data_IF_727217909838
#
_entry.id   IF_727217909838
#
_cell.length_a   1.000
_cell.length_b   1.000
_cell.length_c   1.000
_cell.angle_alpha   90.00
_cell.angle_beta   90.00
_cell.angle_gamma   90.00
#
_symmetry.space_group_name_H-M   'P 1'
#
loop_
_entity.id
_entity.type
_entity.pdbx_description
1 polymer ?
#
# COMPACT_ATOMS: atom_id res chain seq x y z
N UNK A 1 -19.56 -25.96 15.82
CA UNK A 1 -18.60 -25.12 15.66
C UNK A 1 -17.42 -25.48 14.68
N UNK A 2 -17.30 -26.79 14.87
CA UNK A 2 -16.11 -27.35 13.61
C UNK A 2 -16.42 -27.16 11.87
N UNK A 3 -17.75 -28.01 11.85
CA UNK A 3 -18.59 -28.02 10.81
C UNK A 3 -18.68 -26.45 10.20
N UNK A 4 -19.38 -25.35 10.83
CA UNK A 4 -18.84 -24.35 10.21
C UNK A 4 -17.94 -23.65 9.90
N UNK A 5 -16.69 -23.95 10.39
CA UNK A 5 -15.84 -23.71 10.00
C UNK A 5 -14.83 -24.37 8.87
N UNK A 6 -15.15 -25.94 8.66
CA UNK A 6 -15.37 -26.57 7.57
C UNK A 6 -15.45 -26.01 6.68
N UNK A 7 -17.39 -25.69 6.62
CA UNK A 7 -17.68 -24.91 5.63
C UNK A 7 -16.76 -23.80 4.99
N UNK A 8 -16.63 -22.64 6.04
CA UNK A 8 -16.10 -20.94 5.72
C UNK A 8 -14.93 -21.38 5.38
N UNK A 9 -13.86 -22.35 5.22
CA UNK A 9 -12.36 -22.67 4.91
C UNK A 9 -12.86 -22.95 3.36
N UNK A 10 -13.54 -23.77 2.76
CA UNK A 10 -14.58 -24.00 1.36
C UNK A 10 -14.51 -23.32 0.72
N UNK A 11 -15.02 -21.88 1.44
CA UNK A 11 -15.97 -21.41 0.76
C UNK A 11 -14.30 -20.28 0.35
N UNK A 12 -13.95 -19.77 1.59
CA UNK A 12 -12.13 -19.06 0.72
C UNK A 12 -11.46 -19.91 -0.01
N UNK A 13 -11.19 -21.20 -0.13
CA UNK A 13 -10.80 -21.79 -0.70
C UNK A 13 -11.74 -22.05 -2.26
N UNK A 14 -12.67 -22.23 -2.42
CA UNK A 14 -12.65 -22.03 -3.75
C UNK A 14 -13.12 -20.47 -4.46
N UNK A 15 -13.03 -19.29 -3.97
CA UNK A 15 -12.63 -17.74 -4.12
C UNK A 15 -11.27 -18.00 -4.54
N UNK A 16 -10.35 -18.60 -3.48
CA UNK A 16 -9.21 -18.72 -4.19
C UNK A 16 -8.74 -19.28 -5.61
N UNK A 17 -9.42 -20.33 -5.66
CA UNK A 17 -9.35 -21.07 -6.85
C UNK A 17 -9.69 -20.22 -8.34
N UNK A 18 -10.73 -19.39 -7.96
CA UNK A 18 -10.91 -18.28 -9.07
C UNK A 18 -10.27 -16.87 -8.81
N UNK A 19 -9.97 -16.37 -7.89
CA UNK A 19 -9.12 -15.03 -8.25
C UNK A 19 -7.29 -15.20 -7.97
N UNK A 20 -7.39 -16.73 -7.14
CA UNK A 20 -5.67 -17.25 -7.44
C UNK A 20 -5.39 -17.17 -6.16
N UNK A 21 -3.77 -18.32 -5.94
CA UNK A 21 -3.17 -18.33 -4.30
C UNK A 21 -2.47 -17.31 -4.12
N UNK A 22 -2.70 -16.46 -2.62
CA UNK A 22 -1.75 -15.88 -2.12
C UNK A 22 -0.13 -15.90 -2.86
N UNK A 23 0.63 -14.77 -2.51
CA UNK A 23 2.00 -14.80 -2.90
C UNK A 23 2.90 -15.63 -1.46
N UNK A 24 4.04 -16.35 -2.01
CA UNK A 24 4.47 -16.52 -0.70
C UNK A 24 5.75 -15.33 -0.21
N UNK A 25 5.72 -14.67 0.53
CA UNK A 25 6.56 -14.09 0.82
C UNK A 25 8.17 -14.60 1.42
N UNK A 26 9.27 -13.69 1.19
CA UNK A 26 10.46 -14.13 2.05
C UNK A 26 10.42 -14.50 3.22
N UNK A 27 11.37 -15.25 3.61
CA UNK A 27 10.92 -15.50 5.08
C UNK A 27 11.35 -14.76 6.14
N UNK A 28 12.66 -13.81 5.60
CA UNK A 28 13.20 -12.31 6.89
C UNK A 28 11.53 -11.38 6.56
N UNK A 29 10.56 -11.74 5.46
CA UNK A 29 9.35 -10.61 5.61
C UNK A 29 8.36 -10.30 6.73
N UNK A 30 8.63 -12.09 7.35
CA UNK A 30 7.84 -12.36 8.40
C UNK A 30 8.42 -12.21 9.88
N UNK A 31 9.70 -11.68 9.93
CA UNK A 31 10.10 -10.74 11.20
C UNK A 31 9.37 -9.31 11.29
N UNK A 32 9.75 -8.84 12.72
CA UNK A 32 9.52 -7.39 13.10
C UNK A 32 10.43 -6.11 11.80
N UNK A 33 9.66 -5.34 12.11
CA UNK A 33 9.56 -4.40 11.15
C UNK A 33 9.54 -3.00 11.61
N UNK A 34 10.49 -2.33 11.18
CA UNK A 34 9.97 -0.79 11.54
C UNK A 34 10.52 0.14 10.39
N UNK A 35 9.50 1.32 10.95
CA UNK A 35 9.19 2.27 9.53
C UNK A 35 9.15 3.58 10.54
N UNK A 36 9.15 5.17 9.83
CA UNK A 36 8.49 6.13 10.12
C UNK A 36 8.79 6.67 8.84
N UNK A 37 7.28 7.71 8.60
CA UNK A 37 7.60 8.79 7.53
C UNK A 37 8.18 10.12 8.66
N UNK A 38 9.46 10.76 8.17
CA UNK A 38 10.14 11.78 8.43
C UNK A 38 11.28 11.26 9.84
N UNK A 39 11.73 10.18 9.35
CA UNK A 39 13.26 9.82 9.94
C UNK A 39 14.36 11.13 9.49
N UNK A 40 14.46 12.05 8.66
CA UNK A 40 14.87 13.36 8.97
C UNK A 40 16.37 12.93 8.12
N UNK A 41 17.11 11.94 8.87
CA UNK A 41 18.16 11.65 7.93
C UNK A 41 18.86 9.83 8.06
N UNK A 42 19.80 9.52 7.59
CA UNK A 42 20.23 8.36 7.72
C UNK A 42 20.89 7.95 8.88
N UNK A 43 21.67 9.18 9.88
CA UNK A 43 21.85 8.68 11.21
C UNK A 43 20.93 8.81 12.39
N UNK A 44 19.88 9.54 11.87
CA UNK A 44 18.25 9.83 12.73
C UNK A 44 17.66 8.08 12.82
N UNK A 45 17.48 7.70 11.64
CA UNK A 45 17.15 6.21 11.05
C UNK A 45 18.01 5.10 11.90
N UNK A 46 19.61 5.36 11.49
CA UNK A 46 20.19 4.37 12.52
C UNK A 46 20.57 4.50 13.90
N UNK A 47 19.97 5.97 14.66
CA UNK A 47 20.02 5.86 16.03
C UNK A 47 18.70 4.90 16.62
N UNK A 48 17.74 5.37 15.80
CA UNK A 48 16.02 4.38 16.33
C UNK A 48 16.90 2.91 15.96
N UNK A 49 17.32 2.09 15.23
CA UNK A 49 17.76 0.90 14.62
C UNK A 49 18.05 0.85 16.16
N UNK A 50 19.63 1.61 16.22
CA UNK A 50 20.89 0.55 17.27
C UNK A 50 20.22 1.29 18.55
N UNK A 51 19.11 1.79 18.66
CA UNK A 51 18.57 1.74 20.29
C UNK A 51 17.81 0.67 20.49
N UNK A 52 16.90 0.27 19.70
CA UNK A 52 16.30 -0.70 19.66
C UNK A 52 17.21 -1.87 19.69
N UNK A 53 18.09 -2.45 19.16
CA UNK A 53 18.61 -3.67 18.62
C UNK A 53 19.96 -3.89 20.06
N UNK A 54 20.14 -2.64 21.09
CA UNK A 54 21.17 -2.32 22.14
C UNK A 54 19.84 -2.67 23.41
N UNK A 55 18.36 -2.79 23.38
CA UNK A 55 17.51 -3.44 24.19
C UNK A 55 17.48 -5.06 23.97
N UNK A 56 18.10 -5.42 23.02
CA UNK A 56 18.20 -6.87 22.37
C UNK A 56 16.23 -7.38 21.95
N UNK A 57 15.53 -5.96 21.17
CA UNK A 57 14.56 -6.30 20.72
C UNK A 57 14.86 -6.65 18.95
N UNK A 58 14.14 -7.87 18.56
CA UNK A 58 14.15 -8.10 17.63
C UNK A 58 13.57 -7.61 15.92
N UNK A 59 14.72 -7.28 14.81
CA UNK A 59 14.59 -6.31 13.90
C UNK A 59 15.36 -6.94 12.82
N UNK A 60 13.81 -6.94 11.83
CA UNK A 60 14.43 -7.68 10.47
C UNK A 60 14.54 -7.00 9.03
N UNK A 61 13.87 -6.08 9.45
CA UNK A 61 13.58 -5.04 8.53
C UNK A 61 13.57 -3.50 8.89
N UNK A 62 14.06 -2.53 8.39
CA UNK A 62 13.94 -1.65 8.24
C UNK A 62 13.81 -0.78 7.06
N UNK A 63 12.78 0.27 7.36
CA UNK A 63 11.81 0.82 6.22
C UNK A 63 12.80 1.81 6.09
N UNK A 64 12.81 3.08 4.56
CA UNK A 64 13.06 4.30 4.88
C UNK A 64 11.97 4.73 3.60
N UNK A 65 11.08 5.37 4.70
CA UNK A 65 10.06 6.04 4.03
C UNK A 65 10.49 7.21 2.52
N UNK A 66 9.85 8.24 1.94
CA UNK A 66 9.93 9.30 1.18
C UNK A 66 10.94 10.09 1.46
N UNK A 67 11.44 10.16 2.74
CA UNK A 67 12.46 10.98 3.19
C UNK A 67 13.99 10.91 2.04
N UNK A 68 13.89 9.25 1.88
CA UNK A 68 15.73 8.95 1.25
C UNK A 68 15.25 9.71 0.19
N UNK A 69 14.53 9.78 -0.63
CA UNK A 69 14.13 10.33 -2.00
C UNK A 69 14.41 12.15 -2.25
N UNK A 70 15.16 12.06 -3.67
CA UNK A 70 15.56 13.36 -3.63
C UNK A 70 14.07 14.71 -3.96
N UNK A 71 14.19 15.38 -3.43
CA UNK A 71 12.51 16.13 -3.59
C UNK A 71 11.37 14.79 -3.75
N UNK A 72 11.38 13.92 -3.62
CA UNK A 72 10.33 13.11 -3.36
C UNK A 72 10.10 12.30 -5.06
N UNK A 73 11.05 12.66 -5.60
CA UNK A 73 11.07 12.09 -6.82
C UNK A 73 11.18 10.54 -7.21
N UNK A 74 10.46 9.48 -7.75
CA UNK A 74 10.73 8.39 -7.97
C UNK A 74 10.67 8.61 -9.37
N UNK A 75 12.63 7.71 -10.24
CA UNK A 75 12.66 7.08 -10.95
C UNK A 75 12.63 8.80 -12.28
N UNK A 76 13.61 9.09 -12.55
CA UNK A 76 13.66 10.58 -13.40
C UNK A 76 13.45 9.81 -15.49
N UNK A 77 13.63 9.29 -15.57
CA UNK A 77 13.60 8.64 -16.86
C UNK A 77 12.21 7.75 -17.01
N UNK A 78 12.09 8.05 -18.64
CA UNK A 78 10.40 7.60 -18.77
C UNK A 78 10.06 7.43 -20.01
N UNK A 79 11.34 7.38 -21.70
CA UNK A 79 11.01 7.52 -22.87
C UNK A 79 9.88 6.13 -23.18
N UNK A 80 10.22 5.11 -22.93
CA UNK A 80 9.41 3.66 -23.22
C UNK A 80 8.01 3.56 -22.85
N UNK A 81 7.63 4.24 -21.60
CA UNK A 81 7.03 3.56 -20.72
C UNK A 81 5.19 4.22 -21.32
N UNK A 82 4.23 2.94 -21.14
CA UNK A 82 2.60 4.03 -21.41
C UNK A 82 2.04 4.92 -20.22
N UNK A 83 1.66 6.26 -20.10
CA UNK A 83 1.22 6.84 -19.00
C UNK A 83 -0.61 6.99 -19.28
N UNK A 84 -1.26 7.03 -18.31
CA UNK A 84 -2.50 7.39 -17.62
C UNK A 84 -2.77 8.99 -18.78
N UNK A 85 -3.73 8.86 -19.76
CA UNK A 85 -3.76 9.63 -20.87
C UNK A 85 -5.07 10.41 -20.70
N UNK A 86 -5.16 11.65 -20.90
CA UNK A 86 -6.21 12.57 -21.87
C UNK A 86 -6.82 11.52 -23.07
N UNK A 87 -8.62 12.25 -23.73
CA UNK A 87 -9.24 10.92 -24.10
C UNK A 87 -8.65 11.64 -25.17
N UNK A 88 -8.56 13.01 -25.83
CA UNK A 88 -8.45 13.72 -26.80
C UNK A 88 -7.51 14.86 -26.30
N UNK A 89 -7.12 15.76 -27.67
CA UNK A 89 -5.93 16.70 -27.79
C UNK A 89 -6.43 17.77 -26.84
N UNK A 90 -7.55 18.22 -27.38
CA UNK A 90 -8.45 19.85 -26.88
C UNK A 90 -8.56 19.32 -25.14
N UNK A 91 -8.88 18.18 -24.33
CA UNK A 91 -8.57 18.41 -22.92
C UNK A 91 -7.45 18.55 -22.31
N UNK A 92 -5.77 18.57 -23.16
CA UNK A 92 -4.33 18.53 -22.62
C UNK A 92 -4.60 20.16 -22.08
N UNK A 93 -4.34 20.54 -20.99
CA UNK A 93 -4.21 21.65 -20.40
C UNK A 93 -2.17 22.16 -20.63
N UNK A 94 -2.44 22.48 -22.36
CA UNK A 94 -0.98 22.81 -22.73
C UNK A 94 0.04 23.72 -21.69
N UNK A 95 -0.87 24.67 -21.02
CA UNK A 95 -0.10 25.77 -20.07
C UNK A 95 0.67 24.95 -18.90
N UNK A 96 0.87 23.67 -18.87
CA UNK A 96 1.18 23.34 -17.96
C UNK A 96 2.11 22.12 -18.95
N UNK A 97 1.00 21.29 -19.62
CA UNK A 97 2.00 19.71 -20.20
C UNK A 97 3.05 20.17 -20.80
N UNK A 98 2.80 21.68 -21.70
CA UNK A 98 4.49 22.01 -22.37
C UNK A 98 5.25 22.11 -21.69
N UNK A 99 5.21 22.33 -20.51
CA UNK A 99 6.59 23.24 -19.26
C UNK A 99 7.54 21.52 -19.26
N UNK A 100 6.84 20.24 -19.23
CA UNK A 100 7.92 19.01 -19.29
C UNK A 100 8.05 19.00 -20.18
N UNK A 101 9.25 18.34 -20.92
CA UNK A 101 9.96 17.60 -22.37
C UNK A 101 9.18 16.45 -22.58
N UNK A 102 9.24 15.93 -21.72
CA UNK A 102 9.02 14.28 -21.76
C UNK A 102 7.07 14.25 -21.65
N UNK A 103 6.00 15.21 -21.41
CA UNK A 103 5.30 15.37 -21.62
C UNK A 103 4.37 16.57 -22.59
N UNK A 104 5.42 17.20 -22.97
CA UNK A 104 5.21 18.20 -24.33
C UNK A 104 4.51 17.50 -25.56
N UNK A 105 3.89 17.77 -26.22
CA UNK A 105 2.91 17.16 -27.38
C UNK A 105 2.28 15.89 -26.86
N UNK A 106 2.21 15.58 -25.72
CA UNK A 106 1.79 14.04 -25.68
C UNK A 106 0.12 14.29 -25.31
N UNK A 107 -0.66 13.21 -25.15
CA UNK A 107 -1.98 13.68 -24.00
C UNK A 107 -1.73 12.95 -22.88
N UNK A 108 -0.63 12.86 -22.09
CA UNK A 108 -0.12 12.51 -20.55
C UNK A 108 -0.55 12.99 -19.38
N UNK A 109 -1.71 12.58 -18.88
CA UNK A 109 -2.91 13.13 -18.10
C UNK A 109 -1.33 13.81 -16.55
N UNK A 110 -1.47 14.75 -16.24
CA UNK A 110 -0.77 15.07 -14.58
C UNK A 110 -0.86 15.55 -13.81
N UNK A 111 -1.00 15.12 -12.86
CA UNK A 111 -1.54 15.35 -11.38
C UNK A 111 -0.14 15.27 -10.10
N UNK A 112 -0.65 15.63 -9.07
CA UNK A 112 0.14 16.22 -8.25
C UNK A 112 0.35 15.01 -6.92
N UNK A 113 1.53 14.71 -6.54
CA UNK A 113 1.69 14.00 -5.38
C UNK A 113 3.06 14.36 -4.43
N UNK A 114 3.64 13.72 -3.36
CA UNK A 114 4.82 14.01 -3.15
C UNK A 114 6.35 15.20 -3.92
N UNK A 115 5.93 14.66 -4.96
CA UNK A 115 7.11 15.60 -5.55
C UNK A 115 6.49 16.93 -5.77
N UNK A 116 7.63 18.00 -6.16
CA UNK A 116 7.14 19.23 -5.72
C UNK A 116 6.50 19.89 -7.38
N UNK A 117 7.35 18.97 -8.60
CA UNK A 117 6.62 18.98 -9.76
C UNK A 117 5.45 18.15 -9.96
N UNK A 118 4.31 18.59 -11.06
CA UNK A 118 3.33 17.37 -11.64
C UNK A 118 4.10 16.01 -11.96
N UNK A 119 2.97 14.96 -11.79
CA UNK A 119 3.48 13.83 -11.37
C UNK A 119 2.76 13.38 -12.78
N UNK A 120 3.62 12.41 -13.59
CA UNK A 120 2.89 11.47 -14.78
C UNK A 120 2.27 10.08 -14.10
N UNK A 121 1.43 9.55 -14.35
CA UNK A 121 0.54 7.97 -13.46
C UNK A 121 0.80 7.03 -14.55
N UNK A 122 1.87 5.84 -14.19
CA UNK A 122 2.44 4.55 -15.21
C UNK A 122 1.01 3.77 -15.50
N UNK A 123 0.95 3.85 -16.62
CA UNK A 123 -0.20 2.57 -17.12
C UNK A 123 0.19 1.21 -17.16
N UNK A 124 0.01 0.63 -15.80
CA UNK A 124 0.98 -0.79 -15.57
C UNK A 124 -0.55 -1.86 -16.58
N UNK A 125 -1.69 -1.34 -17.52
CA UNK A 125 -2.51 -2.12 -17.84
C UNK A 125 -1.85 -1.62 -19.98
N UNK A 126 -0.79 -1.01 -19.78
CA UNK A 126 -0.17 -1.77 -21.20
C UNK A 126 0.07 -3.04 -21.48
N UNK A 127 -1.22 -3.31 -22.71
CA UNK A 127 -0.60 -4.78 -23.46
C UNK A 127 0.34 -4.83 -24.11
N UNK A 128 1.38 -4.04 -24.64
CA UNK A 128 2.49 -4.16 -24.94
C UNK A 128 3.88 -4.46 -24.13
N UNK A 129 3.59 -4.37 -22.80
CA UNK A 129 4.02 -4.47 -21.50
C UNK A 129 5.71 -3.94 -21.27
N UNK A 130 5.57 -2.67 -21.82
CA UNK A 130 6.16 -1.61 -21.77
C UNK A 130 6.57 -0.42 -20.53
N UNK A 131 5.24 -0.62 -20.20
CA UNK A 131 5.03 0.24 -18.71
C UNK A 131 6.36 -1.09 -17.97
N UNK A 132 5.46 -2.18 -17.98
CA UNK A 132 6.50 -3.21 -16.68
C UNK A 132 7.89 -3.48 -17.22
N UNK A 133 8.22 -3.41 -18.70
CA UNK A 133 9.27 -3.27 -18.68
C UNK A 133 10.35 -2.49 -18.27
N UNK A 134 9.81 -1.11 -18.43
CA UNK A 134 10.35 0.44 -17.86
C UNK A 134 10.57 0.32 -16.40
N UNK A 135 9.56 -0.52 -15.77
CA UNK A 135 9.23 -0.19 -14.08
C UNK A 135 10.46 -1.16 -14.05
N UNK A 136 10.67 -2.59 -14.45
CA UNK A 136 11.67 -3.37 -13.91
C UNK A 136 13.17 -2.83 -14.03
N UNK A 137 13.35 -2.26 -15.01
CA UNK A 137 14.48 -1.37 -15.64
C UNK A 137 14.85 0.09 -14.42
N UNK A 138 14.15 0.70 -14.09
CA UNK A 138 14.22 1.02 -12.86
C UNK A 138 14.44 1.10 -11.77
N UNK A 139 14.11 -0.65 -11.35
CA UNK A 139 14.19 -0.81 -10.24
C UNK A 139 15.49 -1.67 -10.37
N UNK A 140 15.93 -1.85 -11.62
CA UNK A 140 17.50 -2.30 -11.84
C UNK A 140 18.43 -1.21 -11.66
N UNK A 141 18.33 -0.31 -12.19
CA UNK A 141 18.98 0.50 -11.93
C UNK A 141 19.32 1.47 -10.61
N UNK A 142 17.89 1.42 -10.05
CA UNK A 142 17.69 1.67 -8.48
C UNK A 142 18.78 1.00 -7.41
N UNK A 143 18.45 -0.30 -7.36
CA UNK A 143 19.31 -1.46 -7.13
C UNK A 143 20.99 -1.29 -6.92
N UNK A 144 21.25 -0.88 -8.73
CA UNK A 144 22.38 -0.47 -8.45
C UNK A 144 23.40 0.37 -7.63
N UNK A 145 22.94 1.09 -6.91
CA UNK A 145 22.77 2.59 -5.86
C UNK A 145 22.70 1.95 -4.83
N UNK A 146 21.22 1.78 -4.46
CA UNK A 146 20.80 1.09 -3.15
C UNK A 146 20.29 -0.20 -3.47
N UNK A 147 21.07 -1.43 -2.93
CA UNK A 147 20.35 -2.59 -2.57
C UNK A 147 19.40 -2.56 -1.88
N UNK A 148 18.34 -3.28 -2.23
CA UNK A 148 16.61 -3.94 -1.66
C UNK A 148 16.27 -5.13 -1.71
N UNK A 149 15.90 -5.06 -0.56
CA UNK A 149 15.26 -6.78 -0.61
C UNK A 149 13.36 -6.57 -0.90
N UNK A 150 13.09 -5.68 -0.69
CA UNK A 150 11.67 -5.77 -0.67
C UNK A 150 11.33 -4.25 -1.21
N UNK A 151 9.57 -4.52 -1.88
CA UNK A 151 8.99 -2.66 -2.28
C UNK A 151 7.77 -2.18 -1.39
N UNK A 152 7.90 -1.54 -1.21
CA UNK A 152 6.39 -0.80 -0.39
C UNK A 152 5.84 0.21 -1.76
N UNK A 153 4.85 -0.44 -2.29
CA UNK A 153 3.78 0.53 -3.04
C UNK A 153 3.15 1.28 -2.74
N UNK A 154 3.05 2.51 -2.54
CA UNK A 154 1.97 3.65 -1.43
C UNK A 154 1.01 4.43 -2.97
N UNK A 155 0.43 4.99 -2.41
CA UNK A 155 -0.28 6.22 -2.56
C UNK A 155 -1.06 5.41 -4.43
N UNK A 156 -1.28 4.75 -4.55
CA UNK A 156 -1.53 3.79 -5.79
C UNK A 156 -3.07 3.85 -5.74
N UNK A 157 -3.85 4.65 -5.44
CA UNK A 157 -5.37 4.32 -5.38
C UNK A 157 -5.67 4.19 -7.21
N UNK A 158 -5.17 5.41 -7.92
CA UNK A 158 -4.02 6.06 -7.68
C UNK A 158 -4.49 7.16 -6.62
N UNK A 159 -3.55 7.44 -5.63
CA UNK A 159 -4.01 9.48 -5.03
C UNK A 159 -3.36 10.24 -5.98
N UNK A 160 -4.29 10.98 -5.96
CA UNK A 160 -4.01 12.58 -6.52
C UNK A 160 -3.85 13.75 -5.82
N UNK A 161 -2.76 14.53 -5.41
CA UNK A 161 -3.22 15.82 -4.37
C UNK A 161 -3.68 16.79 -5.22
N UNK A 162 -4.98 17.00 -4.75
CA UNK A 162 -6.28 18.57 -4.60
C UNK A 162 -6.65 18.35 -5.95
N UNK A 163 -7.73 17.28 -7.20
CA UNK A 163 -8.03 17.53 -7.94
C UNK A 163 -9.58 18.59 -8.26
N UNK A 164 -9.32 19.55 -8.87
CA UNK A 164 -10.14 20.62 -8.82
C UNK A 164 -11.34 20.39 -9.91
N UNK A 165 -12.73 21.26 -9.92
CA UNK A 165 -13.17 21.56 -10.79
C UNK A 165 -12.86 22.30 -12.04
N UNK A 166 -13.06 21.89 -13.67
CA UNK A 166 -12.85 22.29 -14.48
C UNK A 166 -13.87 23.90 -14.55
N UNK A 167 -12.79 24.93 -14.21
CA UNK A 167 -13.81 26.04 -14.75
C UNK A 167 -12.81 26.90 -15.83
N UNK A 168 -13.33 27.84 -16.45
CA UNK A 168 -12.45 28.19 -17.34
C UNK A 168 -11.28 29.62 -17.53
N UNK A 169 -11.19 29.47 -16.18
CA UNK A 169 -10.35 30.65 -15.59
C UNK A 169 -8.84 30.36 -15.81
N UNK A 170 -7.96 31.30 -16.14
CA UNK A 170 -6.43 31.19 -16.13
C UNK A 170 -6.01 31.49 -14.60
N UNK A 171 -5.58 29.96 -14.10
CA UNK A 171 -4.63 30.42 -12.85
C UNK A 171 -3.18 30.07 -12.84
N UNK A 172 -2.10 30.59 -12.73
CA UNK A 172 -1.13 30.54 -13.19
C UNK A 172 -0.22 29.01 -12.54
N UNK A 173 0.75 28.64 -13.20
CA UNK A 173 2.11 28.75 -12.86
C UNK A 173 2.76 27.31 -11.71
N UNK A 174 3.40 26.03 -12.22
CA UNK A 174 4.31 25.13 -11.82
C UNK A 174 3.34 24.20 -10.69
N UNK A 175 2.19 24.38 -9.90
CA UNK A 175 1.36 23.80 -9.16
C UNK A 175 0.30 23.45 -9.36
N UNK A 176 0.08 23.74 -10.80
CA UNK A 176 -1.65 23.34 -10.84
C UNK A 176 -1.72 22.15 -10.86
N UNK A 177 -3.43 22.23 -10.35
CA UNK A 177 -3.95 21.41 -9.87
C UNK A 177 -4.50 20.95 -10.89
N UNK A 178 -4.44 19.41 -11.59
CA UNK A 178 -5.62 18.62 -12.04
C UNK A 178 -6.93 19.09 -11.89
N UNK A 179 -7.77 19.19 -13.04
CA UNK A 179 -9.22 19.70 -12.57
C UNK A 179 -9.66 19.11 -14.14
N UNK A 180 -11.28 18.55 -13.50
CA UNK A 180 -11.70 17.54 -14.44
C UNK A 180 -13.13 18.44 -14.68
N UNK A 181 -13.76 18.07 -15.61
CA UNK A 181 -15.20 18.37 -16.29
C UNK A 181 -16.33 18.15 -15.40
N UNK A 182 -16.89 19.15 -15.06
CA UNK A 182 -18.47 18.99 -14.35
C UNK A 182 -19.48 19.10 -14.86
N UNK A 183 -19.63 19.89 -15.76
CA UNK A 183 -20.34 19.47 -17.12
C UNK A 183 -19.89 19.96 -18.39
N UNK A 184 -21.18 20.10 -19.40
CA UNK A 184 -21.41 19.28 -20.82
C UNK A 184 -20.96 17.89 -21.03
N UNK A 185 -20.88 17.29 -22.46
CA UNK A 185 -20.70 16.27 -22.83
C UNK A 185 -19.64 14.79 -21.76
N UNK A 186 -18.71 15.89 -21.86
CA UNK A 186 -17.25 15.23 -20.77
C UNK A 186 -17.20 14.94 -19.49
N UNK A 187 -18.70 15.86 -18.85
CA UNK A 187 -18.68 15.60 -17.14
C UNK A 187 -19.45 13.86 -16.97
N UNK A 188 -20.02 13.40 -17.91
CA UNK A 188 -20.79 12.18 -17.77
C UNK A 188 -19.89 11.04 -17.18
N UNK A 189 -18.83 10.98 -16.96
CA UNK A 189 -18.08 9.89 -16.82
C UNK A 189 -17.74 10.23 -15.34
N UNK A 190 -17.37 11.42 -14.84
CA UNK A 190 -17.21 12.06 -13.44
C UNK A 190 -18.24 12.23 -12.15
N UNK A 191 -19.57 13.03 -13.42
CA UNK A 191 -20.92 12.76 -12.88
C UNK A 191 -22.15 11.60 -13.03
N UNK A 192 -21.36 10.33 -13.15
CA UNK A 192 -22.51 9.28 -13.68
C UNK A 192 -23.81 9.54 -13.29
N UNK A 193 -24.68 8.82 -13.50
CA UNK A 193 -26.18 9.21 -13.35
C UNK A 193 -26.72 8.33 -12.00
N UNK A 194 -25.74 7.71 -11.12
CA UNK A 194 -25.92 7.26 -9.94
C UNK A 194 -24.50 7.08 -9.34
N UNK A 195 -24.75 8.17 -8.10
CA UNK A 195 -23.03 8.54 -7.78
C UNK A 195 -23.10 7.53 -6.24
N UNK A 196 -21.80 6.99 -6.45
CA UNK A 196 -21.57 6.43 -5.57
C UNK A 196 -21.74 6.67 -4.09
N UNK A 197 -21.64 5.54 -3.23
CA UNK A 197 -21.58 6.66 -1.53
C UNK A 197 -20.56 7.26 -1.09
N UNK A 198 -19.63 6.89 -2.09
CA UNK A 198 -18.31 7.98 -1.61
C UNK A 198 -18.73 9.44 -2.22
N UNK A 199 -19.54 9.40 -3.20
CA UNK A 199 -19.60 10.98 -3.45
C UNK A 199 -21.20 11.58 -3.21
N UNK A 200 -22.31 10.36 -2.50
CA UNK A 200 -23.62 10.60 -2.58
C UNK A 200 -23.27 11.69 -0.88
N UNK A 201 -22.62 11.31 0.29
CA UNK A 201 -22.74 11.05 1.37
C UNK A 201 -21.46 12.94 1.41
N UNK A 202 -20.56 13.16 0.28
CA UNK A 202 -19.84 14.12 0.53
C UNK A 202 -20.28 14.95 -0.20
N UNK A 203 -20.87 16.38 0.01
CA UNK A 203 -21.02 17.57 -0.99
C UNK A 203 -20.32 18.15 -1.60
N UNK A 204 -19.99 18.33 -3.02
CA UNK A 204 -18.91 18.93 -4.18
C UNK A 204 -18.07 17.85 -4.04
N UNK A 205 -18.16 16.60 -3.45
CA UNK A 205 -17.11 15.58 -4.21
C UNK A 205 -17.44 15.09 -5.83
N UNK A 206 -16.97 14.30 -6.49
CA UNK A 206 -17.04 13.87 -7.91
C UNK A 206 -16.07 12.93 -7.89
N UNK A 207 -16.61 11.66 -8.75
CA UNK A 207 -15.52 10.59 -9.15
C UNK A 207 -14.01 10.64 -9.04
N UNK A 208 -13.59 11.82 -9.38
CA UNK A 208 -12.17 12.10 -9.92
C UNK A 208 -11.59 12.24 -8.52
N UNK A 209 -12.20 12.76 -7.55
CA UNK A 209 -12.04 13.66 -6.08
C UNK A 209 -10.67 13.04 -5.62
N UNK A 210 -9.64 13.39 -5.28
CA UNK A 210 -8.33 12.88 -4.86
C UNK A 210 -7.50 11.78 -5.59
N UNK A 211 -8.37 11.93 -6.73
CA UNK A 211 -7.65 11.14 -8.07
C UNK A 211 -7.51 11.86 -8.79
N UNK A 212 -7.71 10.37 -10.07
CA UNK A 212 -7.08 11.50 -11.50
C UNK A 212 -8.67 11.45 -12.43
N UNK A 213 -8.97 12.09 -13.31
CA UNK A 213 -10.08 12.37 -14.31
C UNK A 213 -10.75 10.91 -15.22
N UNK A 214 -11.42 10.65 -14.54
CA UNK A 214 -12.34 9.38 -14.85
C UNK A 214 -12.59 9.28 -16.64
N UNK A 215 -12.29 10.11 -17.17
CA UNK A 215 -12.69 10.27 -18.71
C UNK A 215 -11.22 9.91 -19.23
N UNK A 216 -10.05 9.73 -18.56
CA UNK A 216 -8.52 9.38 -18.52
C UNK A 216 -9.04 7.99 -19.57
N UNK A 217 -7.38 7.59 -19.80
CA UNK A 217 -7.85 6.65 -20.54
C UNK A 217 -6.40 5.47 -20.45
N UNK A 218 -6.40 4.14 -20.35
CA UNK A 218 -5.75 3.16 -20.01
C UNK A 218 -5.38 2.08 -21.06
N UNK A 219 -4.90 1.31 -20.57
CA UNK A 219 -4.60 0.17 -21.79
C UNK A 219 -3.60 0.32 -23.31
N UNK A 220 -3.11 1.64 -23.43
CA UNK A 220 -2.77 2.00 -24.53
C UNK A 220 -3.98 2.55 -25.31
N UNK A 221 -5.45 3.30 -24.22
CA UNK A 221 -6.59 4.17 -24.93
C UNK A 221 -7.46 3.13 -25.72
N UNK A 222 -7.20 1.60 -24.97
CA UNK A 222 -8.43 0.78 -25.72
C UNK A 222 -9.56 0.85 -24.20
N UNK A 223 -9.32 1.71 -22.81
CA UNK A 223 -10.02 1.16 -21.78
C UNK A 223 -10.35 2.75 -21.17
N UNK A 224 -11.89 3.10 -20.30
CA UNK A 224 -11.68 4.50 -19.59
C UNK A 224 -11.29 3.97 -18.33
N UNK A 225 -10.30 5.21 -17.89
CA UNK A 225 -9.97 5.06 -16.21
C UNK A 225 -11.29 4.91 -15.29
N UNK A 226 -12.41 5.48 -15.69
CA UNK A 226 -13.56 4.88 -15.05
C UNK A 226 -13.49 3.72 -15.22
N UNK A 227 -13.46 2.81 -15.97
CA UNK A 227 -13.58 1.24 -15.60
C UNK A 227 -12.54 0.47 -15.16
N UNK A 228 -11.34 1.12 -15.69
CA UNK A 228 -9.97 0.43 -14.16
C UNK A 228 -9.44 1.43 -13.44
N UNK A 229 -9.89 1.99 -12.93
CA UNK A 229 -9.58 2.62 -11.57
C UNK A 229 -9.31 2.22 -10.69
N UNK A 230 -10.07 1.08 -10.18
CA UNK A 230 -9.57 0.09 -9.02
C UNK A 230 -9.28 -0.99 -9.57
N UNK A 231 -8.05 -1.06 -10.65
CA UNK A 231 -7.39 -2.03 -10.88
C UNK A 231 -6.05 -1.74 -10.89
N UNK A 232 -5.73 -0.07 -10.40
CA UNK A 232 -4.61 0.36 -10.81
C UNK A 232 -3.50 -0.56 -9.79
N UNK A 233 -3.57 0.06 -8.39
CA UNK A 233 -2.93 -0.61 -7.56
C UNK A 233 -2.30 -2.16 -7.68
N UNK A 234 -3.67 -2.78 -8.42
CA UNK A 234 -3.75 -4.39 -8.27
C UNK A 234 -2.17 -4.35 -9.69
N UNK A 235 -2.51 -3.58 -10.61
CA UNK A 235 -1.48 -3.95 -11.77
C UNK A 235 -0.25 -3.63 -11.38
N UNK A 236 -0.04 -2.79 -10.79
CA UNK A 236 1.38 -2.00 -9.80
C UNK A 236 1.75 -3.12 -9.17
N UNK A 237 1.10 -3.55 -8.31
CA UNK A 237 1.62 -4.87 -7.59
C UNK A 237 1.88 -5.81 -8.27
N UNK A 238 1.25 -6.37 -9.65
CA UNK A 238 1.95 -7.85 -10.23
C UNK A 238 2.79 -7.07 -10.91
N UNK A 239 3.00 -5.55 -11.75
CA UNK A 239 4.57 -5.10 -12.62
C UNK A 239 5.14 -5.13 -11.29
N UNK A 240 5.26 -4.65 -10.28
CA UNK A 240 6.44 -4.56 -8.73
C UNK A 240 6.59 -5.88 -8.59
N UNK A 241 5.78 -7.26 -8.10
CA UNK A 241 5.93 -8.32 -7.74
C UNK A 241 6.72 -9.26 -9.02
N UNK A 242 6.85 -8.66 -10.33
CA UNK A 242 7.38 -9.08 -11.18
C UNK A 242 8.88 -8.81 -11.69
N UNK A 243 8.73 -7.62 -11.27
CA UNK A 243 10.23 -7.12 -11.42
C UNK A 243 11.10 -7.22 -10.25
N UNK A 244 10.57 -7.30 -8.95
CA UNK A 244 11.91 -7.63 -7.92
C UNK A 244 12.78 -8.42 -7.93
N UNK A 245 12.44 -10.06 -8.56
CA UNK A 245 12.86 -11.14 -8.33
C UNK A 245 14.09 -11.08 -9.73
N UNK A 246 13.65 -10.24 -10.51
CA UNK A 246 14.55 -10.28 -11.63
C UNK A 246 15.67 -9.28 -11.29
N UNK A 247 15.98 -8.34 -10.64
CA UNK A 247 16.94 -7.39 -9.98
C UNK A 247 17.82 -7.60 -8.58
N UNK A 248 17.25 -8.60 -8.15
CA UNK A 248 17.57 -9.26 -7.12
C UNK A 248 17.99 -11.21 -6.77
N UNK A 249 17.78 -11.00 -7.86
CA UNK A 249 17.50 -12.58 -8.21
C UNK A 249 17.19 -13.44 -6.36
N UNK A 250 16.02 -13.47 -5.71
CA UNK A 250 15.68 -13.67 -4.80
C UNK A 250 14.17 -13.56 -4.73
N UNK A 251 13.57 -14.33 -4.07
CA UNK A 251 12.00 -14.26 -3.71
C UNK A 251 12.07 -13.35 -3.00
N UNK A 252 10.86 -12.35 -2.96
CA UNK A 252 11.15 -11.14 -2.41
C UNK A 252 9.41 -10.38 -1.80
N UNK A 253 8.94 -9.70 -1.07
CA UNK A 253 7.95 -9.28 -0.47
C UNK A 253 7.55 -7.79 -1.25
N UNK A 254 6.10 -7.85 -1.17
CA UNK A 254 5.88 -6.62 -1.71
C UNK A 254 4.45 -5.78 -0.69
N UNK A 255 4.57 -4.80 -0.35
CA UNK A 255 3.46 -4.61 0.18
C UNK A 255 3.13 -3.30 -0.58
N UNK A 256 1.32 -3.11 -0.67
CA UNK A 256 0.80 -2.67 -1.45
C UNK A 256 -0.39 -2.15 -0.64
N UNK A 257 -0.79 -0.53 -0.83
CA UNK A 257 -1.90 0.14 -0.24
C UNK A 257 -3.79 -0.30 -0.81
N UNK A 258 -3.26 -0.05 -2.39
CA UNK A 258 -5.05 -0.15 -2.90
C UNK A 258 -4.61 -1.47 -3.49
N UNK A 259 -5.73 -2.24 -3.70
CA UNK A 259 -6.28 -3.89 -3.38
C UNK A 259 -7.35 -4.09 -4.55
N UNK A 260 -7.53 -4.91 -5.01
CA UNK A 260 -8.72 -5.49 -5.73
C UNK A 260 -8.69 -7.36 -5.51
N UNK A 261 -9.42 -7.64 -5.92
CA UNK A 261 -9.38 -8.73 -5.66
C UNK A 261 -8.09 -10.43 -6.66
N UNK A 262 -7.78 -10.43 -6.48
CA UNK A 262 -6.69 -11.20 -6.84
C UNK A 262 -5.41 -10.48 -6.19
N UNK A 263 -5.23 -9.13 -5.81
CA UNK A 263 -4.24 -8.72 -5.48
C UNK A 263 -3.34 -9.39 -4.43
N UNK A 264 -3.79 -10.40 -3.55
CA UNK A 264 -2.97 -11.18 -2.89
C UNK A 264 -2.01 -12.12 -3.28
N UNK A 265 -2.22 -12.46 -4.93
CA UNK A 265 -1.35 -12.96 -5.24
C UNK A 265 0.31 -12.43 -5.96
N UNK A 266 0.47 -11.03 -5.39
CA UNK A 266 1.11 -10.19 -5.84
C UNK A 266 1.53 -9.52 -4.82
N UNK A 267 0.78 -9.38 -3.71
CA UNK A 267 1.46 -8.57 -2.66
C UNK A 267 0.82 -9.14 -1.52
N UNK A 268 1.43 -8.15 -0.28
CA UNK A 268 0.93 -8.07 1.01
C UNK A 268 -0.08 -7.01 1.02
N UNK A 269 -0.64 -6.63 2.07
CA UNK A 269 -1.44 -5.56 2.73
C UNK A 269 -1.17 -4.85 3.57
N UNK A 270 -0.74 -3.74 4.50
CA UNK A 270 -1.29 -2.93 5.74
C UNK A 270 -2.21 -1.76 5.36
N UNK A 271 -3.27 -2.41 6.99
CA UNK A 271 -4.05 -1.63 6.51
C UNK A 271 -4.36 -0.15 6.66
N UNK A 272 -3.54 0.87 6.26
CA UNK A 272 -3.55 2.58 6.34
C UNK A 272 -3.29 2.48 7.33
N UNK A 273 -3.36 4.25 6.66
CA UNK A 273 -3.11 5.22 7.99
C UNK A 273 -4.28 5.65 9.21
N UNK A 274 -3.98 4.45 9.94
CA UNK A 274 -4.71 4.46 11.25
C UNK A 274 -4.25 5.16 12.25
N UNK A 275 -5.25 5.65 13.23
CA UNK A 275 -4.60 6.85 14.64
C UNK A 275 -4.36 6.14 15.48
N UNK A 276 -3.78 6.46 16.07
CA UNK A 276 -3.19 6.07 17.44
C UNK A 276 -4.45 6.16 19.19
N UNK A 277 -5.27 5.46 18.69
CA UNK A 277 -6.55 5.00 19.43
C UNK A 277 -6.33 3.79 20.31
N UNK A 278 -7.52 3.56 20.65
CA UNK A 278 -7.79 2.14 21.17
C UNK A 278 -8.89 1.56 20.10
N UNK A 279 -9.94 2.33 19.48
CA UNK A 279 -11.02 1.70 18.55
C UNK A 279 -10.29 1.39 17.44
N UNK A 280 -9.08 2.02 16.94
CA UNK A 280 -8.24 1.71 15.43
C UNK A 280 -7.58 0.11 15.64
N UNK A 281 -6.90 0.00 17.33
CA UNK A 281 -6.43 -1.33 17.92
C UNK A 281 -7.67 -2.52 16.93
N UNK A 282 -8.66 -2.62 17.62
CA UNK A 282 -9.93 -3.05 17.90
C UNK A 282 -10.10 -3.43 16.74
N UNK A 283 -10.42 -2.39 15.40
CA UNK A 283 -10.44 -2.13 14.09
C UNK A 283 -9.64 -2.86 12.96
N UNK A 284 -8.70 -3.33 13.39
CA UNK A 284 -6.97 -3.72 13.16
C UNK A 284 -7.39 -5.58 13.13
N UNK A 285 -7.95 -5.63 14.23
CA UNK A 285 -8.16 -7.35 14.36
C UNK A 285 -9.27 -7.51 13.50
N UNK A 286 -10.42 -6.97 12.86
CA UNK A 286 -11.42 -7.05 12.07
C UNK A 286 -10.63 -6.67 11.10
N UNK A 287 -9.83 -5.90 10.16
CA UNK A 287 -9.25 -5.87 9.22
C UNK A 287 -8.44 -6.92 8.48
N UNK A 288 -7.13 -7.36 9.65
CA UNK A 288 -6.87 -8.66 9.57
C UNK A 288 -7.56 -9.91 8.53
N UNK A 289 -8.68 -10.22 9.77
CA UNK A 289 -9.62 -11.23 9.38
C UNK A 289 -10.02 -10.99 8.17
N UNK A 290 -10.66 -10.05 7.40
CA UNK A 290 -11.40 -9.57 6.04
C UNK A 290 -10.28 -9.93 5.20
N UNK A 291 -9.40 -8.97 5.06
CA UNK A 291 -8.44 -9.47 4.56
C UNK A 291 -7.59 -11.11 3.99
N UNK A 292 -7.78 -12.16 4.79
CA UNK A 292 -7.72 -12.89 4.79
C UNK A 292 -8.99 -14.16 3.95
N UNK A 293 -10.36 -13.12 4.41
CA UNK A 293 -11.24 -13.82 3.25
C UNK A 293 -11.02 -13.60 2.06
N UNK A 294 -10.24 -11.45 1.69
CA UNK A 294 -10.18 -11.26 0.25
C UNK A 294 -8.73 -11.95 -0.32
N UNK A 295 -7.78 -13.14 0.49
CA UNK A 295 -7.17 -13.65 0.18
C UNK A 295 -5.88 -13.05 0.06
N UNK A 296 -5.71 -12.13 1.06
CA UNK A 296 -4.32 -11.72 1.21
C UNK A 296 -3.67 -11.59 2.89
N UNK A 297 -3.72 -13.11 3.06
CA UNK A 297 -3.11 -13.35 4.42
C UNK A 297 -1.89 -12.59 4.95
N UNK A 298 -0.84 -11.96 4.04
CA UNK A 298 -0.08 -11.12 4.70
C UNK A 298 -0.05 -9.98 4.99
N UNK A 299 -0.62 -9.64 5.94
CA UNK A 299 -1.73 -8.29 6.63
C UNK A 299 -1.24 -7.76 7.85
N UNK A 300 -1.59 -6.41 7.99
CA UNK A 300 -1.26 -6.03 10.01
C UNK A 300 -1.71 -4.88 9.31
N UNK A 301 -1.55 -3.90 10.63
CA UNK A 301 -1.78 -2.68 10.85
C UNK A 301 -0.65 -1.90 11.35
N UNK A 302 -0.35 -0.45 11.52
CA UNK A 302 0.65 -0.15 11.79
C UNK A 302 0.80 0.04 13.10
N UNK A 303 1.50 -0.28 14.05
CA UNK A 303 1.95 -0.91 15.68
C UNK A 303 1.64 0.66 16.12
N UNK A 304 1.11 0.90 17.09
CA UNK A 304 0.98 2.22 17.64
C UNK A 304 -0.17 3.08 17.20
N UNK A 305 0.03 3.32 15.72
CA UNK A 305 -1.22 3.90 15.42
C UNK A 305 -0.09 4.59 14.24
N UNK A 306 -0.45 5.17 13.00
CA UNK A 306 0.39 5.74 11.70
C UNK A 306 -0.19 7.55 12.55
N UNK A 307 -1.53 8.03 12.85
CA UNK A 307 -1.88 8.92 12.70
C UNK A 307 -2.25 9.39 14.67
N UNK A 308 -1.50 10.72 14.58
CA UNK A 308 -1.67 11.17 15.86
C UNK A 308 -0.79 10.70 17.14
N UNK A 309 -0.14 11.12 18.33
CA UNK A 309 0.60 10.90 19.43
C UNK A 309 -0.03 9.65 20.22
N UNK A 310 0.99 8.41 20.23
CA UNK A 310 0.46 7.60 20.72
C UNK A 310 0.89 7.17 22.53
N UNK A 311 0.54 6.60 23.04
CA UNK A 311 1.27 6.51 25.04
C UNK A 311 1.62 5.60 24.93
N UNK A 312 1.84 5.46 26.21
CA UNK A 312 2.68 4.18 26.44
C UNK A 312 1.62 2.66 26.46
N UNK A 313 0.81 3.09 27.27
CA UNK A 313 -0.43 1.67 27.42
C UNK A 313 -0.79 1.24 26.20
N UNK A 314 -1.31 2.08 25.48
CA UNK A 314 -2.19 1.96 23.76
C UNK A 314 -0.74 1.15 23.10
N UNK A 315 0.23 1.84 22.92
CA UNK A 315 1.72 0.63 22.47
C UNK A 315 2.04 0.00 22.15
N UNK A 316 2.37 -0.15 24.07
CA UNK A 316 2.52 -1.72 24.87
C UNK A 316 1.56 -2.50 24.04
N UNK A 317 0.24 -2.29 24.53
CA UNK A 317 -0.73 -3.64 23.87
C UNK A 317 -1.02 -3.90 22.43
N UNK A 318 -0.57 -2.61 21.75
CA UNK A 318 -0.39 -2.47 20.25
C UNK A 318 0.86 -3.79 19.76
N UNK A 319 2.01 -3.36 20.73
CA UNK A 319 3.37 -4.65 20.48
C UNK A 319 2.52 -5.85 20.64
N UNK A 320 1.68 -5.90 21.75
CA UNK A 320 1.27 -7.52 22.16
C UNK A 320 0.59 -7.69 21.12
N UNK A 321 -0.57 -7.48 20.58
CA UNK A 321 -1.30 -7.88 19.65
C UNK A 321 -0.20 -8.09 18.05
N UNK A 322 0.13 -7.02 17.52
CA UNK A 322 1.01 -6.61 16.53
C UNK A 322 2.24 -8.00 16.21
N UNK A 323 3.24 -7.90 17.08
CA UNK A 323 3.59 -9.66 17.58
C UNK A 323 2.65 -10.84 16.47
N UNK A 324 1.51 -10.72 16.77
CA UNK A 324 0.51 -12.17 16.02
C UNK A 324 0.00 -11.71 14.75
N UNK A 325 0.29 -10.54 13.97
CA UNK A 325 -0.41 -9.98 12.55
C UNK A 325 0.79 -10.55 11.47
N UNK A 326 0.66 -11.36 10.59
CA UNK A 326 1.54 -11.57 9.78
C UNK A 326 2.55 -10.67 9.04
N UNK A 327 1.87 -9.82 8.81
CA UNK A 327 2.95 -8.20 8.53
C UNK A 327 3.15 -7.47 9.84
N UNK A 328 3.86 -7.60 10.58
CA UNK A 328 4.18 -6.67 12.27
C UNK A 328 5.57 -5.98 11.75
N UNK A 329 4.72 -4.69 11.35
CA UNK A 329 5.19 -2.82 11.26
C UNK A 329 5.07 -2.09 11.87
N UNK A 330 6.02 -1.50 13.07
CA UNK A 330 5.72 -0.37 13.72
C UNK A 330 5.85 1.25 12.63
N UNK A 331 5.22 1.57 12.18
CA UNK A 331 5.08 2.72 11.44
C UNK A 331 4.52 4.25 11.79
N UNK A 332 4.47 5.18 11.85
CA UNK A 332 4.38 6.51 12.63
C UNK A 332 4.56 7.87 11.43
N UNK A 333 3.62 8.90 11.72
CA UNK A 333 3.60 10.00 10.78
C UNK A 333 4.54 10.77 11.16
N UNK A 334 5.07 11.60 10.25
CA UNK A 334 5.95 12.61 10.58
C UNK A 334 5.27 13.72 11.58
N UNK A 335 6.19 14.17 12.03
CA UNK A 335 5.70 15.28 13.15
C UNK A 335 5.22 14.65 14.52
N UNK A 336 4.95 13.11 14.27
CA UNK A 336 4.74 12.71 16.15
C UNK A 336 6.04 12.34 16.62
N UNK A 337 5.47 12.68 17.78
CA UNK A 337 6.81 11.76 18.59
C UNK A 337 7.37 10.26 18.40
N UNK A 338 8.54 9.99 18.19
CA UNK A 338 8.81 8.56 18.36
C UNK A 338 7.93 7.74 19.29
N UNK A 339 7.52 6.62 19.17
CA UNK A 339 6.44 5.26 19.65
C UNK A 339 7.11 4.03 19.26
N UNK A 340 8.67 4.00 18.32
CA UNK A 340 9.73 2.65 18.20
C UNK A 340 9.39 1.97 20.02
N UNK A 341 9.56 0.67 20.01
CA UNK A 341 9.55 -0.11 21.80
C UNK A 341 10.59 0.57 22.48
N UNK A 342 11.76 1.15 21.90
CA UNK A 342 13.09 1.44 22.67
C UNK A 342 12.32 2.54 23.68
N UNK A 343 11.29 3.40 23.33
CA UNK A 343 10.83 4.48 23.76
C UNK A 343 10.30 4.68 24.98
N UNK A 344 10.07 3.54 25.16
CA UNK A 344 8.96 3.25 26.98
C UNK A 344 9.75 2.47 27.17
N UNK A 345 10.09 1.77 28.48
CA UNK A 345 10.85 0.29 29.06
C UNK A 345 9.65 -0.74 29.46
N UNK A 346 8.25 -0.01 29.69
CA UNK A 346 7.29 -1.11 29.34
C UNK A 346 7.08 -1.60 28.26
N UNK A 347 7.12 -0.92 27.17
CA UNK A 347 6.89 -1.45 25.78
C UNK A 347 8.07 -2.38 25.43
N UNK A 348 9.40 -1.72 25.76
CA UNK A 348 10.24 -2.76 25.45
C UNK A 348 10.43 -4.23 26.03
N UNK A 349 10.03 -3.61 27.47
CA UNK A 349 9.82 -5.33 27.86
C UNK A 349 8.45 -5.88 27.26
N UNK A 350 7.81 -5.82 26.96
CA UNK A 350 6.59 -6.32 26.49
C UNK A 350 6.90 -6.87 25.01
N UNK A 351 7.52 -5.89 23.84
CA UNK A 351 8.76 -6.52 22.92
C UNK A 351 9.20 -7.50 22.65
N UNK A 352 9.84 -7.10 24.33
CA UNK A 352 10.93 -8.75 24.48
C UNK A 352 10.33 -10.07 24.50
N UNK A 353 9.03 -9.63 25.08
CA UNK A 353 8.36 -10.88 25.15
C UNK A 353 7.60 -11.43 24.16
N UNK A 354 7.11 -10.61 23.30
CA UNK A 354 5.87 -10.97 22.50
C UNK A 354 6.50 -11.30 21.25
N UNK A 355 7.77 -10.58 20.65
CA UNK A 355 8.77 -10.75 19.48
C UNK A 355 9.17 -12.25 19.60
N UNK A 356 9.82 -12.18 20.76
CA UNK A 356 10.56 -13.59 21.03
C UNK A 356 9.82 -14.72 20.83
N UNK A 357 8.18 -14.73 21.30
CA UNK A 357 7.54 -15.44 21.07
C UNK A 357 6.99 -16.27 18.92
N UNK A 358 7.05 -14.47 18.35
CA UNK A 358 6.38 -14.66 17.11
C UNK A 358 8.03 -15.50 16.34
N UNK A 359 8.95 -15.11 16.82
CA UNK A 359 10.45 -15.43 16.49
C UNK A 359 10.34 -17.39 16.57
N UNK A 360 10.10 -17.66 17.56
CA UNK A 360 9.98 -19.26 17.57
C UNK A 360 9.04 -19.91 16.97
N UNK A 361 8.16 -18.47 16.49
CA UNK A 361 7.03 -19.55 15.90
C UNK A 361 7.02 -19.39 14.30
N UNK A 362 8.00 -18.59 13.83
CA UNK A 362 7.88 -18.67 12.65
C UNK A 362 7.98 -19.39 11.47
N UNK A 363 8.51 -20.61 11.44
CA UNK A 363 8.41 -21.33 11.00
C UNK A 363 7.28 -22.22 10.65
N UNK A 364 5.93 -22.13 11.94
CA UNK A 364 4.39 -21.84 11.93
C UNK A 364 4.15 -21.28 11.21
N UNK A 365 4.07 -19.92 10.98
CA UNK A 365 3.57 -19.10 10.45
C UNK A 365 3.82 -19.07 8.85
N UNK A 366 4.99 -19.35 8.33
CA UNK A 366 5.62 -19.62 7.25
C UNK A 366 5.03 -20.83 6.71
N UNK A 367 4.85 -21.79 7.27
CA UNK A 367 4.04 -22.71 6.94
C UNK A 367 2.52 -22.74 6.58
N UNK A 368 2.14 -21.55 7.38
CA UNK A 368 0.26 -21.50 7.05
C UNK A 368 0.55 -20.35 6.26
N UNK A 369 1.51 -19.49 5.53
CA UNK A 369 1.06 -18.80 4.50
C UNK A 369 1.85 -19.88 3.33
N UNK A 370 2.18 -20.74 3.55
CA UNK A 370 2.83 -21.47 2.23
C UNK A 370 2.16 -22.60 1.76
N UNK A 371 0.77 -22.69 3.31
CA UNK A 371 -0.35 -23.89 2.81
C UNK A 371 -1.23 -22.75 1.86
N UNK A 372 -1.04 -21.77 1.86
CA UNK A 372 -2.53 -21.48 0.97
C UNK A 372 -1.27 -20.80 -0.38
N UNK A 373 -0.78 -20.78 -0.27
CA UNK A 373 0.37 -20.81 -1.78
C UNK A 373 0.70 -21.90 -2.55
N UNK A 374 0.79 -22.81 -2.11
CA UNK A 374 1.20 -24.09 -2.61
C UNK A 374 -0.15 -25.20 -2.04
N UNK A 375 -1.09 -25.27 -1.63
CA UNK A 375 -1.89 -26.44 -1.41
C UNK A 375 -2.97 -25.55 -1.22
N UNK A 376 -4.08 -26.36 -1.94
CA UNK A 376 -5.62 -26.44 -2.15
C UNK A 376 -6.15 -27.10 -1.02
N UNK A 377 -5.31 -27.63 -0.01
CA UNK A 377 -5.55 -28.31 0.73
C UNK A 377 -5.81 -27.77 2.20
N UNK A 378 -7.06 -27.19 2.77
CA UNK A 378 -7.06 -27.51 4.17
C UNK A 378 -5.76 -27.21 5.01
N UNK A 379 -5.46 -26.03 5.38
CA UNK A 379 -5.15 -25.88 6.67
C UNK A 379 -5.96 -25.64 7.96
N UNK A 380 -6.30 -26.29 8.79
CA UNK A 380 -7.33 -26.40 9.95
C UNK A 380 -6.40 -25.43 10.77
N UNK A 381 -5.13 -24.64 10.51
CA UNK A 381 -4.22 -24.00 11.48
C UNK A 381 -5.14 -22.44 11.40
N UNK A 382 -5.84 -21.87 10.36
CA UNK A 382 -6.50 -20.96 10.77
C UNK A 382 -7.58 -20.92 11.94
N UNK A 383 -7.70 -22.24 12.52
CA UNK A 383 -8.86 -22.34 13.31
C UNK A 383 -8.11 -21.93 14.92
N UNK A 384 -6.89 -21.70 14.78
CA UNK A 384 -5.54 -21.17 15.87
C UNK A 384 -5.70 -19.64 16.07
N UNK A 385 -5.63 -19.02 14.47
CA UNK A 385 -5.45 -17.87 15.15
C UNK A 385 -6.79 -17.40 14.43
N UNK A 386 -7.80 -17.62 14.54
CA UNK A 386 -9.17 -17.56 14.32
C UNK A 386 -10.11 -17.20 16.33
N UNK A 387 -9.82 -18.60 17.11
CA UNK A 387 -9.85 -18.98 18.15
C UNK A 387 -8.68 -17.31 19.46
N UNK A 388 -7.52 -17.65 18.36
CA UNK A 388 -6.74 -16.27 19.24
C UNK A 388 -7.11 -14.77 19.21
N UNK A 389 -7.60 -14.37 17.60
CA UNK A 389 -8.24 -13.08 17.52
C UNK A 389 -9.61 -13.14 18.17
N UNK A 390 -10.72 -14.64 18.13
CA UNK A 390 -11.83 -14.39 19.12
C UNK A 390 -11.23 -13.73 20.25
N UNK A 391 -10.44 -13.94 21.14
CA UNK A 391 -10.13 -13.69 22.98
C UNK A 391 -9.64 -12.14 22.56
N UNK A 392 -9.25 -11.88 21.40
CA UNK A 392 -9.48 -10.46 21.17
C UNK A 392 -10.47 -9.70 21.25
N UNK A 393 -11.42 -10.19 20.26
CA UNK A 393 -12.87 -9.39 20.14
C UNK A 393 -13.75 -9.36 20.92
N UNK A 394 -13.80 -9.85 22.31
CA UNK A 394 -14.55 -10.50 23.28
C UNK A 394 -14.33 -10.03 24.17
N UNK A 395 -13.20 -8.93 24.69
CA UNK A 395 -13.34 -7.71 25.34
C UNK A 395 -12.55 -8.39 26.86
N UNK A 396 -12.38 -9.34 27.00
CA UNK A 396 -11.52 -10.06 28.24
C UNK A 396 -10.03 -9.69 28.39
N UNK A 397 -9.49 -8.65 28.33
CA UNK A 397 -8.09 -8.48 28.99
C UNK A 397 -8.69 -7.96 30.09
N UNK A 398 -9.13 -9.07 31.27
CA UNK A 398 -8.91 -7.74 32.88
C UNK A 398 -7.72 -8.43 33.49
#
# INVERSE_FOLDING_TARGET
MLDLICKFHFVTYQYLQHIGFPFLPAYWALGYQLCRWGYGSLDAMKTVISRNQALGIPLDVPYADIDYMNHYEDFTEGDDASFIEWARDDQVPHNIQDQYPMAKNTRVMLGNVWPERNTAFPDFLDTKNNTNNWWAGEFATFHKTLPFDGMWIDMNEPSNFDTGTYSSMEEQLATSKLSCPISGADASLEIPPYPTQAVYQRSGEYLFSKTLCMLGKTARRSRNFYDTKNLYGWSEARATYQAIPLVTGKRSAVISRSTFPSSGRYGGHWLGDNTARWEDLQTSVIGVMEFNMFGIPYVGSDICGFNGVSNEELCLRWHQFGAFSPFSRDHNSEGMPDQDPAVWPSVANASKIALPFRYYYLPFLYRCIHGFHACSKISLQFLKLKLFYQSFAIGKFR
#
